data_IF_909892551002
#
_entry.id   IF_909892551002
#
_cell.length_a   1.000
_cell.length_b   1.000
_cell.length_c   1.000
_cell.angle_alpha   90.00
_cell.angle_beta   90.00
_cell.angle_gamma   90.00
#
_symmetry.space_group_name_H-M   'P 1'
#
loop_
_entity.id
_entity.type
_entity.pdbx_description
1 polymer ?
#
# COMPACT_ATOMS: atom_id res chain seq x y z
N UNK A 1 -1.89 9.93 18.49
CA UNK A 1 -2.89 9.00 18.19
C UNK A 1 -2.63 8.51 16.42
N UNK A 2 -3.15 9.62 15.54
CA UNK A 2 -3.04 9.42 14.24
C UNK A 2 -2.10 8.80 13.78
N UNK A 3 -0.45 9.34 13.87
CA UNK A 3 0.74 8.80 13.70
C UNK A 3 0.66 7.41 13.59
N UNK A 4 0.73 6.67 14.98
CA UNK A 4 0.41 5.11 15.17
C UNK A 4 -0.34 4.71 14.17
N UNK A 5 -1.32 4.83 13.49
CA UNK A 5 -2.44 4.23 12.86
C UNK A 5 -1.85 4.38 11.47
N UNK A 6 -1.07 5.45 11.10
CA UNK A 6 -0.79 5.76 9.85
C UNK A 6 0.60 4.50 9.24
N UNK A 7 1.54 4.49 10.89
CA UNK A 7 2.48 3.46 10.47
C UNK A 7 2.38 2.27 10.60
N UNK A 8 1.33 1.76 11.07
CA UNK A 8 0.66 0.19 11.26
C UNK A 8 0.03 0.23 9.75
N UNK A 9 -0.37 1.19 9.19
CA UNK A 9 -0.84 0.94 7.64
C UNK A 9 -0.27 0.62 6.81
N UNK A 10 0.88 1.80 7.11
CA UNK A 10 2.66 1.46 6.04
C UNK A 10 2.93 -0.24 6.32
N UNK A 11 3.15 -0.83 7.42
CA UNK A 11 3.60 -1.60 7.87
C UNK A 11 2.87 -3.06 7.08
N UNK A 12 1.80 -2.84 7.37
CA UNK A 12 0.74 -3.96 7.24
C UNK A 12 0.16 -4.22 5.77
N UNK A 13 -0.18 -3.04 5.01
CA UNK A 13 0.13 -2.97 3.73
C UNK A 13 1.29 -3.25 3.25
N UNK A 14 1.97 -2.47 3.18
CA UNK A 14 3.33 -2.75 2.59
C UNK A 14 4.11 -3.97 2.73
N UNK A 15 3.95 -4.49 3.83
CA UNK A 15 4.42 -6.12 4.08
C UNK A 15 3.95 -6.69 3.51
N UNK A 16 2.18 -6.87 3.28
CA UNK A 16 1.23 -7.52 2.19
C UNK A 16 1.19 -7.97 1.11
N UNK A 17 1.58 -6.38 0.69
CA UNK A 17 1.47 -6.22 -0.57
C UNK A 17 3.26 -6.84 -1.29
N UNK A 18 4.22 -6.83 -0.94
CA UNK A 18 5.42 -6.56 -0.89
C UNK A 18 5.79 -8.36 -0.79
N UNK A 19 5.44 -9.20 -0.15
CA UNK A 19 5.05 -10.87 -0.11
C UNK A 19 4.07 -11.51 -0.76
N UNK A 20 2.72 -10.55 -1.49
CA UNK A 20 2.46 -11.37 -2.28
C UNK A 20 3.04 -10.82 -3.82
N UNK A 21 3.84 -9.63 -3.98
CA UNK A 21 4.46 -9.58 -5.30
C UNK A 21 5.67 -10.67 -5.39
N UNK A 22 6.05 -10.58 -3.95
CA UNK A 22 7.48 -11.15 -4.09
C UNK A 22 7.12 -13.00 -4.28
N UNK A 23 6.23 -13.39 -3.89
CA UNK A 23 5.65 -15.24 -4.66
C UNK A 23 5.37 -15.32 -5.09
N UNK A 24 4.20 -14.19 -5.98
CA UNK A 24 4.17 -13.96 -7.76
C UNK A 24 5.39 -13.95 -8.26
N UNK A 25 6.40 -13.38 -8.35
CA UNK A 25 7.83 -13.35 -8.97
C UNK A 25 8.59 -14.56 -8.54
N UNK A 26 8.46 -15.61 -7.69
CA UNK A 26 8.97 -16.44 -7.24
C UNK A 26 8.10 -17.82 -8.26
N UNK A 27 7.26 -17.57 -8.09
CA UNK A 27 6.12 -18.52 -9.48
C UNK A 27 6.38 -18.46 -10.91
N UNK A 28 6.69 -17.16 -11.16
CA UNK A 28 6.67 -16.65 -12.35
C UNK A 28 7.97 -17.24 -12.55
N UNK A 29 9.07 -17.77 -11.80
CA UNK A 29 10.39 -18.27 -12.42
C UNK A 29 11.59 -17.24 -11.89
N UNK A 30 11.48 -15.96 -11.54
CA UNK A 30 12.08 -14.42 -10.84
C UNK A 30 12.61 -14.80 -9.48
N UNK A 31 13.20 -14.20 -9.23
CA UNK A 31 14.02 -13.76 -8.26
C UNK A 31 13.60 -13.05 -7.48
N UNK A 32 13.50 -13.01 -6.01
CA UNK A 32 13.92 -11.30 -4.54
C UNK A 32 14.32 -11.04 -5.27
N UNK A 33 15.68 -10.73 -5.63
CA UNK A 33 16.64 -9.69 -5.88
C UNK A 33 16.10 -8.77 -7.30
N UNK A 34 15.88 -9.71 -8.27
CA UNK A 34 15.10 -9.35 -9.46
C UNK A 34 13.83 -8.51 -9.54
N UNK A 35 13.11 -8.91 -8.35
CA UNK A 35 12.04 -8.08 -8.54
C UNK A 35 12.29 -6.89 -7.48
N UNK A 36 12.75 -6.80 -6.37
CA UNK A 36 13.61 -5.64 -5.79
C UNK A 36 14.61 -4.31 -6.90
N UNK A 37 14.97 -5.05 -7.65
CA UNK A 37 15.89 -4.20 -8.58
C UNK A 37 15.26 -3.84 -9.70
N UNK A 38 13.91 -4.73 -10.17
CA UNK A 38 12.61 -4.09 -10.85
C UNK A 38 11.51 -2.85 -10.32
N UNK A 39 11.48 -2.64 -8.95
CA UNK A 39 10.92 -1.56 -7.95
C UNK A 39 12.19 -0.60 -8.11
N UNK A 40 13.36 -0.85 -8.01
CA UNK A 40 14.12 0.48 -7.88
C UNK A 40 14.56 0.97 -9.06
N UNK A 41 14.39 -0.12 -9.99
CA UNK A 41 14.26 0.72 -11.59
C UNK A 41 13.69 1.51 -11.52
N UNK A 42 12.15 1.47 -10.77
CA UNK A 42 11.57 2.65 -11.07
C UNK A 42 11.47 4.23 -11.20
N UNK A 43 12.34 4.98 -10.33
CA UNK A 43 12.73 5.93 -9.96
C UNK A 43 14.82 6.08 -10.37
N UNK A 44 15.01 4.87 -10.43
CA UNK A 44 16.72 5.16 -10.87
C UNK A 44 17.23 4.59 -12.10
N UNK A 45 16.34 4.26 -12.85
CA UNK A 45 16.47 3.05 -13.92
C UNK A 45 17.64 2.02 -13.74
N UNK A 46 18.69 1.84 -15.22
CA UNK A 46 19.19 0.91 -14.37
C UNK A 46 20.47 0.69 -13.50
N UNK A 47 20.45 2.08 -13.18
CA UNK A 47 21.73 1.87 -11.47
C UNK A 47 21.68 1.02 -10.67
N UNK A 48 20.55 0.98 -10.17
CA UNK A 48 20.75 0.16 -9.08
C UNK A 48 21.26 -1.43 -9.20
N UNK A 49 21.30 -2.02 -10.45
CA UNK A 49 22.02 -3.15 -10.50
C UNK A 49 23.73 -2.95 -10.53
N UNK A 50 24.11 -2.12 -10.46
CA UNK A 50 25.56 -1.55 -10.06
C UNK A 50 25.92 -1.41 -8.45
N UNK A 51 24.79 -1.51 -7.67
CA UNK A 51 25.26 -0.91 -6.06
C UNK A 51 24.94 -2.48 -5.61
N UNK A 52 25.56 -3.46 -6.01
CA UNK A 52 25.47 -4.67 -5.39
C UNK A 52 24.01 -4.81 -4.35
N UNK A 53 24.50 -4.97 -2.59
CA UNK A 53 23.56 -4.97 -1.97
C UNK A 53 22.17 -4.20 -1.46
N UNK A 54 22.76 -2.85 -2.18
CA UNK A 54 22.64 -1.46 -1.94
C UNK A 54 21.27 -1.11 -3.05
N UNK A 55 21.24 -2.04 -3.92
CA UNK A 55 20.38 -2.13 -5.36
C UNK A 55 18.86 -2.87 -4.73
N UNK A 56 19.01 -3.95 -4.11
CA UNK A 56 17.47 -4.08 -3.85
C UNK A 56 17.36 -3.49 -2.83
N UNK A 57 17.87 -3.45 -1.76
CA UNK A 57 17.44 -2.21 -0.53
C UNK A 57 16.96 -1.48 -0.83
N UNK A 58 17.20 -0.43 -1.90
CA UNK A 58 16.75 1.13 -2.60
C UNK A 58 15.43 0.45 -3.17
N UNK A 59 15.38 -0.87 -3.53
CA UNK A 59 13.82 -1.56 -4.05
C UNK A 59 12.83 -1.56 -3.14
N UNK A 60 13.34 -2.16 -2.08
CA UNK A 60 12.35 -2.30 -0.81
C UNK A 60 12.26 -0.84 -0.29
N UNK A 61 13.00 0.67 0.03
CA UNK A 61 12.98 1.57 0.09
C UNK A 61 11.92 2.61 -0.88
N UNK A 62 12.10 2.06 -1.76
CA UNK A 62 11.07 2.54 -2.77
C UNK A 62 9.57 1.82 -3.09
N UNK A 63 9.45 0.71 -2.58
CA UNK A 63 8.12 0.28 -1.85
C UNK A 63 7.72 0.89 -1.17
N UNK A 64 8.31 1.21 -0.41
CA UNK A 64 7.40 1.38 1.27
C UNK A 64 7.47 3.17 0.96
N UNK A 65 7.97 3.86 0.23
CA UNK A 65 8.33 4.96 -0.10
C UNK A 65 7.26 5.40 -0.98
N UNK A 66 6.33 4.32 -2.01
CA UNK A 66 5.09 4.67 -2.42
C UNK A 66 3.66 4.07 -1.67
N UNK A 67 4.15 3.07 -0.58
CA UNK A 67 3.33 2.76 0.29
C UNK A 67 2.36 3.64 0.90
N UNK A 68 3.88 4.49 1.48
CA UNK A 68 3.36 5.44 2.36
C UNK A 68 2.69 6.77 1.82
N UNK A 69 2.83 7.18 0.30
CA UNK A 69 2.00 7.87 -0.41
C UNK A 69 0.90 7.62 -0.31
N UNK A 70 0.39 6.18 -0.57
CA UNK A 70 -1.19 5.54 -0.81
C UNK A 70 -1.21 5.43 0.72
N UNK A 71 -0.99 5.62 1.68
CA UNK A 71 -1.60 5.18 2.63
C UNK A 71 -1.95 6.81 3.09
N UNK A 72 -1.18 7.94 3.26
CA UNK A 72 -1.30 9.62 3.55
C UNK A 72 -2.19 9.58 2.89
N UNK A 73 -2.33 9.29 1.65
CA UNK A 73 -3.21 10.09 0.32
C UNK A 73 -4.78 9.54 0.77
N UNK A 74 -4.95 8.11 1.23
CA UNK A 74 -6.25 7.52 1.78
C UNK A 74 -6.48 8.14 3.27
N UNK A 75 -5.59 8.58 4.04
CA UNK A 75 -5.85 9.25 5.39
C UNK A 75 -6.47 10.80 5.02
N UNK A 76 -6.22 11.09 4.10
CA UNK A 76 -6.49 12.77 3.84
C UNK A 76 -8.07 12.49 3.08
N UNK A 77 -8.34 11.53 2.02
CA UNK A 77 -9.40 10.89 1.75
C UNK A 77 -10.24 10.80 2.56
N UNK A 78 -10.34 10.02 3.89
CA UNK A 78 -10.70 9.44 4.65
C UNK A 78 -11.48 10.51 5.47
N UNK A 79 -10.93 11.58 5.27
CA UNK A 79 -11.38 13.05 6.21
C UNK A 79 -12.94 13.14 5.86
N UNK A 80 -12.88 12.85 4.29
CA UNK A 80 -14.09 13.56 3.90
C UNK A 80 -15.70 12.95 4.11
N UNK A 81 -16.32 13.78 4.14
CA UNK A 81 -17.90 13.41 4.72
C UNK A 81 -18.15 12.34 3.56
N UNK A 82 -18.13 11.93 2.44
CA UNK A 82 -18.84 11.46 1.03
C UNK A 82 -18.20 10.03 1.67
N UNK A 83 -16.55 9.56 1.96
CA UNK A 83 -16.18 8.65 2.12
C UNK A 83 -16.47 7.89 2.85
N UNK A 84 -16.65 8.44 4.52
CA UNK A 84 -16.99 8.39 5.57
C UNK A 84 -18.14 8.33 5.48
N UNK A 85 -19.19 7.93 4.89
CA UNK A 85 -20.12 7.53 5.19
C UNK A 85 -20.75 6.05 4.14
N UNK A 86 -19.20 5.55 3.60
CA UNK A 86 -19.40 4.92 2.69
C UNK A 86 -18.58 3.34 4.12
N UNK A 87 -18.91 1.92 3.61
CA UNK A 87 -18.82 0.71 4.65
C UNK A 87 -17.20 0.97 4.35
N UNK A 88 -16.36 0.62 5.32
CA UNK A 88 -15.01 0.16 5.01
C UNK A 88 -15.00 -0.29 3.81
N UNK A 89 -15.95 -1.74 3.22
CA UNK A 89 -15.97 -2.65 2.45
C UNK A 89 -15.78 -1.99 1.10
N UNK A 90 -16.42 -0.92 1.34
CA UNK A 90 -17.10 -0.57 -0.20
C UNK A 90 -15.92 1.19 -0.54
N UNK A 91 -15.21 1.77 0.41
CA UNK A 91 -14.31 2.50 0.37
C UNK A 91 -13.10 1.64 -0.05
N UNK A 92 -12.53 0.73 0.69
CA UNK A 92 -11.15 -0.05 0.38
C UNK A 92 -11.49 -0.68 -1.31
N UNK A 93 -12.43 -1.47 -1.42
CA UNK A 93 -12.65 -1.77 -2.51
C UNK A 93 -12.70 -0.42 -3.53
N UNK A 94 -13.04 0.48 -3.57
CA UNK A 94 -12.69 1.74 -4.89
C UNK A 94 -11.48 2.21 -4.82
N UNK A 95 -10.72 2.68 -3.26
CA UNK A 95 -9.78 2.91 -3.34
C UNK A 95 -9.15 2.30 -3.90
N UNK A 96 -8.57 0.81 -3.76
CA UNK A 96 -7.72 -0.71 -4.47
C UNK A 96 -7.77 -0.60 -5.94
N UNK A 97 -9.33 -0.13 -6.09
CA UNK A 97 -9.14 -0.35 -7.74
C UNK A 97 -8.64 0.77 -8.10
N UNK A 98 -8.99 2.12 -7.48
CA UNK A 98 -8.18 3.43 -8.02
C UNK A 98 -6.32 3.10 -7.80
N UNK A 99 -6.11 2.46 -6.48
CA UNK A 99 -4.50 2.31 -6.66
C UNK A 99 -4.46 1.69 -7.89
N UNK A 100 -5.02 0.31 -8.48
CA UNK A 100 -4.52 -0.46 -9.34
C UNK A 100 -4.32 0.88 -10.24
N UNK A 101 -5.86 0.93 -11.21
CA UNK A 101 -5.55 2.14 -12.02
C UNK A 101 -4.51 3.07 -12.09
N UNK A 102 -3.91 3.78 -11.18
CA UNK A 102 -2.99 4.62 -11.12
C UNK A 102 -1.58 3.97 -11.43
N UNK A 103 -1.57 3.30 -10.68
CA UNK A 103 -0.27 1.89 -10.74
C UNK A 103 0.01 1.67 -12.22
N UNK A 104 -1.02 0.70 -12.74
CA UNK A 104 -0.91 -0.51 -14.03
C UNK A 104 -1.36 -0.14 -15.33
N UNK A 105 -2.18 1.17 -15.12
CA UNK A 105 -2.52 2.24 -16.17
C UNK A 105 -2.19 3.70 -16.41
N UNK A 106 -1.55 4.21 -15.62
CA UNK A 106 -0.28 5.38 -15.57
C UNK A 106 0.99 5.16 -15.25
N UNK A 107 1.30 4.29 -13.86
CA UNK A 107 2.82 5.03 -13.48
C UNK A 107 3.71 3.98 -14.02
N UNK A 108 2.85 2.51 -14.53
CA UNK A 108 3.85 1.46 -15.06
C UNK A 108 4.14 1.68 -16.63
N UNK A 109 2.70 1.56 -16.95
CA UNK A 109 2.90 1.64 -19.04
C UNK A 109 4.07 3.34 -18.95
N UNK A 110 3.76 4.17 -18.45
CA UNK A 110 4.79 5.78 -18.39
C UNK A 110 6.18 5.23 -18.37
N UNK A 111 6.57 4.30 -17.50
CA UNK A 111 7.90 3.65 -16.84
C UNK A 111 8.55 2.63 -18.04
N UNK A 112 7.02 1.69 -18.34
CA UNK A 112 7.64 0.66 -19.07
C UNK A 112 6.75 0.38 -20.07
N UNK A 113 6.31 0.53 -21.17
CA UNK A 113 5.10 1.21 -22.21
C UNK A 113 5.29 -0.40 -23.10
N UNK A 114 6.54 -0.91 -22.97
CA UNK A 114 6.24 -2.64 -23.71
C UNK A 114 5.60 -3.74 -22.63
N UNK A 115 5.96 -3.94 -21.67
CA UNK A 115 5.33 -4.10 -20.52
C UNK A 115 4.01 -4.20 -19.99
N UNK A 116 3.61 -2.61 -19.97
CA UNK A 116 2.71 -2.98 -19.64
C UNK A 116 1.48 -1.52 -19.67
N UNK A 117 -0.26 -1.33 -20.19
CA UNK A 117 -0.44 -2.77 -19.39
C UNK A 117 -0.87 -3.86 -19.91
N UNK A 118 -0.88 -5.10 -18.69
CA UNK A 118 -0.80 -6.15 -19.60
C UNK A 118 -2.68 -6.21 -19.18
N UNK A 119 -3.12 -6.69 -20.32
CA UNK A 119 -4.85 -6.32 -20.44
C UNK A 119 -5.37 -7.95 -20.14
N UNK A 120 -4.39 -8.93 -19.96
CA UNK A 120 -5.12 -10.30 -20.22
C UNK A 120 -5.79 -10.31 -18.77
N UNK A 121 -7.31 -11.01 -19.10
CA UNK A 121 -7.46 -11.50 -17.68
C UNK A 121 -6.74 -12.09 -16.39
N UNK A 122 -6.34 -12.80 -16.52
CA UNK A 122 -5.05 -13.31 -15.29
C UNK A 122 -3.78 -12.00 -15.22
N UNK A 123 -3.25 -11.15 -15.66
CA UNK A 123 -2.67 -9.90 -15.47
C UNK A 123 -3.31 -9.20 -14.82
N UNK A 124 -4.85 -8.67 -15.18
CA UNK A 124 -5.49 -8.16 -14.23
C UNK A 124 -6.14 -8.14 -13.09
N UNK A 125 -6.62 -9.56 -12.92
CA UNK A 125 -6.66 -10.42 -11.80
C UNK A 125 -5.70 -10.15 -10.89
N UNK A 126 -4.64 -10.47 -11.25
CA UNK A 126 -3.17 -10.85 -10.31
C UNK A 126 -2.67 -9.66 -9.98
N UNK A 127 -2.97 -8.28 -10.73
CA UNK A 127 -2.52 -6.46 -10.58
C UNK A 127 -4.06 -6.18 -9.51
N UNK A 128 -5.23 -6.60 -10.12
CA UNK A 128 -6.34 -6.14 -9.16
C UNK A 128 -6.19 -6.50 -7.68
N UNK A 129 -6.20 -8.03 -7.58
CA UNK A 129 -6.58 -8.51 -6.46
C UNK A 129 -5.24 -7.85 -5.10
N UNK A 130 -4.21 -7.99 -4.82
CA UNK A 130 -3.65 -7.14 -4.05
C UNK A 130 -3.72 -5.84 -3.99
N UNK A 131 -4.02 -4.88 -4.74
CA UNK A 131 -4.38 -3.72 -4.57
C UNK A 131 -5.19 -3.54 -3.73
N UNK A 132 -6.87 -4.10 -3.95
CA UNK A 132 -7.98 -4.78 -3.44
C UNK A 132 -7.86 -5.02 -1.84
N UNK A 133 -6.91 -5.85 -1.99
CA UNK A 133 -7.40 -7.24 -0.85
C UNK A 133 -6.51 -6.84 0.08
N UNK A 134 -5.51 -6.46 0.01
CA UNK A 134 -4.09 -6.54 0.96
C UNK A 134 -3.70 -4.72 1.15
N UNK A 135 -4.35 -4.44 0.17
CA UNK A 135 -3.74 -2.85 0.15
C UNK A 135 -5.30 -1.51 0.47
N UNK A 136 -6.34 -1.75 -0.01
CA UNK A 136 -7.26 -1.05 0.12
C UNK A 136 -8.13 -1.79 1.03
N UNK A 137 -8.37 -2.65 1.40
CA UNK A 137 -9.20 -3.32 2.45
C UNK A 137 -9.20 -3.14 3.86
N UNK A 138 -7.42 -3.78 4.06
CA UNK A 138 -6.71 -3.55 5.36
C UNK A 138 -6.66 -1.89 5.38
N UNK A 139 -6.50 -0.85 4.64
CA UNK A 139 -6.11 0.56 4.87
C UNK A 139 -7.25 1.16 5.37
N UNK A 140 -8.50 1.07 4.59
CA UNK A 140 -10.01 1.56 4.96
C UNK A 140 -10.57 1.01 6.51
N UNK A 141 -10.09 -0.23 6.81
CA UNK A 141 -10.25 -0.90 7.77
C UNK A 141 -9.70 -0.42 9.25
N UNK A 142 -8.25 -0.04 8.80
CA UNK A 142 -7.30 0.42 10.14
C UNK A 142 -7.61 2.31 9.95
N UNK A 143 -8.23 2.94 9.03
CA UNK A 143 -8.58 4.36 9.04
C UNK A 143 -9.30 4.62 9.78
N UNK A 144 -10.88 3.74 9.53
CA UNK A 144 -11.77 3.60 10.28
C UNK A 144 -11.94 3.06 12.00
N UNK A 145 -10.51 2.15 12.24
CA UNK A 145 -10.43 1.94 13.79
C UNK A 145 -9.73 3.49 14.48
N UNK A 146 -9.08 4.07 13.39
CA UNK A 146 -8.01 5.28 13.68
C UNK A 146 -9.06 6.30 14.22
N UNK A 147 -10.59 6.40 13.58
CA UNK A 147 -11.21 7.72 13.89
C UNK A 147 -11.86 7.27 14.77
N UNK A 148 -12.50 5.90 14.88
CA UNK A 148 -13.05 5.73 16.34
C UNK A 148 -12.56 5.92 17.74
N UNK A 149 -11.38 5.48 17.47
CA UNK A 149 -10.38 5.90 19.02
C UNK A 149 -10.12 7.24 18.97
N UNK A 150 -10.54 7.93 18.04
CA UNK A 150 -10.23 9.60 18.12
C UNK A 150 -10.96 10.19 18.83
N UNK A 151 -12.30 9.41 18.31
CA UNK A 151 -13.72 9.92 19.13
C UNK A 151 -14.32 9.76 20.42
N UNK A 152 -13.19 8.39 21.14
CA UNK A 152 -13.69 8.27 22.38
C UNK A 152 -12.65 9.26 23.33
N UNK A 153 -12.60 10.11 23.67
CA UNK A 153 -12.10 11.06 24.57
C UNK A 153 -12.50 10.94 26.26
N UNK A 154 -11.58 10.54 26.74
CA UNK A 154 -11.71 10.22 28.20
C UNK A 154 -11.58 9.34 29.23
N UNK A 155 -11.86 7.66 28.38
CA UNK A 155 -11.82 6.47 29.85
C UNK A 155 -10.53 6.34 30.35
N UNK A 156 -9.32 6.88 29.69
CA UNK A 156 -8.10 7.02 30.45
C UNK A 156 -8.16 8.16 32.03
N UNK A 157 -8.49 9.05 31.96
CA UNK A 157 -8.70 9.96 33.11
C UNK A 157 -9.44 9.37 34.51
N UNK A 158 -10.69 9.11 34.11
CA UNK A 158 -11.15 8.80 34.93
C UNK A 158 -10.62 7.67 35.92
N UNK A 159 -9.85 6.57 35.44
CA UNK A 159 -9.19 5.67 36.15
C UNK A 159 -7.81 5.63 37.06
N UNK A 160 -7.57 7.19 37.15
CA UNK A 160 -6.27 7.45 37.54
C UNK A 160 -7.06 8.17 38.94
N UNK A 161 -8.18 8.77 38.75
CA UNK A 161 -8.67 9.77 39.94
C UNK A 161 -9.32 9.24 41.76
N UNK A 162 -9.73 8.26 40.80
CA UNK A 162 -10.26 6.67 41.78
C UNK A 162 -10.07 6.10 42.35
N UNK A 163 -8.34 6.17 42.46
CA UNK A 163 -7.42 5.58 43.06
C UNK A 163 -6.36 6.78 44.44
N UNK A 164 -6.88 8.07 44.37
CA UNK A 164 -6.04 9.02 44.85
C UNK A 164 -6.72 9.28 46.50
#
# INVERSE_FOLDING_TARGET
MRAKWIATAIAVCGVLDIIYALGLALLKGGTIKGLLLGVAAGPFAAAPREWGVLGPAAGLATHFAIMTVMVLVYFQIGRLPAVRRLSPWLAGCVYGLGLYAVMYLIVLPLRWPALYPDLSATGMALAILPHVMLVGLPLAFIERKSHVEAMRPGQTRLGAEVIG
#
